data_IF_177564095812
#
_entry.id   IF_177564095812
#
_cell.length_a   1.000
_cell.length_b   1.000
_cell.length_c   1.000
_cell.angle_alpha   90.00
_cell.angle_beta   90.00
_cell.angle_gamma   90.00
#
_symmetry.space_group_name_H-M   'P 1'
#
loop_
_entity.id
_entity.type
_entity.pdbx_description
1 polymer ?
2 non-polymer ?
3 water ?
#
# COMPACT_ATOMS: atom_id res chain seq x y z
N UNK A 1 -2.21 -6.83 9.51
CA UNK A 1 -0.87 -7.34 9.14
C UNK A 1 -0.79 -7.45 7.64
N UNK A 2 0.41 -7.75 7.15
CA UNK A 2 0.58 -7.93 5.71
C UNK A 2 -0.32 -9.05 5.14
N UNK A 3 -0.69 -10.03 5.96
CA UNK A 3 -1.63 -11.07 5.48
C UNK A 3 -2.95 -10.44 5.04
N UNK A 4 -3.53 -9.62 5.92
CA UNK A 4 -4.79 -8.95 5.57
C UNK A 4 -4.59 -7.96 4.41
N UNK A 5 -3.46 -7.26 4.40
CA UNK A 5 -3.23 -6.28 3.36
C UNK A 5 -3.23 -6.95 1.99
N UNK A 6 -2.55 -8.08 1.86
CA UNK A 6 -2.53 -8.76 0.56
C UNK A 6 -3.92 -9.14 0.11
N UNK A 7 -4.70 -9.69 1.03
CA UNK A 7 -6.05 -10.13 0.68
C UNK A 7 -6.93 -8.93 0.29
N UNK A 8 -6.75 -7.80 0.97
CA UNK A 8 -7.52 -6.59 0.70
C UNK A 8 -7.20 -6.03 -0.70
N UNK A 9 -5.91 -6.02 -1.06
CA UNK A 9 -5.50 -5.58 -2.39
C UNK A 9 -6.12 -6.47 -3.47
N UNK A 10 -6.00 -7.78 -3.29
CA UNK A 10 -6.63 -8.70 -4.23
C UNK A 10 -8.13 -8.48 -4.33
N UNK A 11 -8.79 -8.34 -3.19
CA UNK A 11 -10.24 -8.21 -3.15
C UNK A 11 -10.75 -6.91 -3.75
N UNK A 12 -9.95 -5.86 -3.67
CA UNK A 12 -10.40 -4.54 -4.11
C UNK A 12 -10.01 -4.28 -5.57
N UNK A 13 -8.85 -4.77 -6.00
CA UNK A 13 -8.33 -4.55 -7.35
C UNK A 13 -8.60 -5.68 -8.33
N UNK A 14 -8.70 -6.91 -7.82
CA UNK A 14 -8.76 -8.11 -8.64
C UNK A 14 -7.41 -8.61 -9.08
N UNK A 15 -6.33 -7.93 -8.66
CA UNK A 15 -4.98 -8.29 -9.05
C UNK A 15 -4.18 -8.94 -7.92
N UNK A 16 -3.38 -9.94 -8.27
CA UNK A 16 -2.45 -10.54 -7.30
C UNK A 16 -1.43 -9.48 -6.87
N UNK A 17 -1.37 -9.15 -5.58
CA UNK A 17 -0.43 -8.12 -5.19
C UNK A 17 1.03 -8.46 -5.42
N UNK A 18 1.33 -9.76 -5.44
CA UNK A 18 2.72 -10.20 -5.63
C UNK A 18 3.20 -9.93 -7.04
N UNK A 19 2.29 -9.94 -8.01
CA UNK A 19 2.71 -9.73 -9.39
C UNK A 19 2.44 -8.32 -9.87
N UNK A 20 1.57 -7.56 -9.20
CA UNK A 20 1.25 -6.20 -9.66
C UNK A 20 1.76 -5.09 -8.74
N UNK A 21 1.87 -5.34 -7.44
CA UNK A 21 2.13 -4.28 -6.48
C UNK A 21 3.35 -4.51 -5.57
N UNK A 22 4.24 -5.42 -5.96
CA UNK A 22 5.41 -5.71 -5.11
C UNK A 22 6.76 -5.31 -5.67
N UNK A 23 6.82 -5.01 -6.96
CA UNK A 23 8.02 -4.47 -7.58
C UNK A 23 7.55 -3.53 -8.67
N UNK A 24 7.08 -2.38 -8.24
CA UNK A 24 6.49 -1.38 -9.14
C UNK A 24 6.93 0.04 -8.74
N UNK A 25 7.52 0.76 -9.69
CA UNK A 25 7.87 2.15 -9.46
C UNK A 25 8.95 2.28 -8.42
N UNK A 26 8.91 3.38 -7.69
CA UNK A 26 9.91 3.68 -6.68
C UNK A 26 9.48 3.27 -5.28
N UNK A 27 8.19 3.02 -5.07
CA UNK A 27 7.62 2.80 -3.73
C UNK A 27 6.88 1.48 -3.53
N UNK A 28 6.37 0.86 -4.60
CA UNK A 28 5.57 -0.36 -4.41
C UNK A 28 6.54 -1.54 -4.40
N UNK A 29 7.02 -1.84 -3.21
CA UNK A 29 8.05 -2.85 -3.03
C UNK A 29 8.93 -2.47 -1.87
N UNK A 30 10.03 -3.19 -1.72
CA UNK A 30 10.93 -2.97 -0.60
C UNK A 30 11.73 -1.65 -0.85
N UNK A 31 11.95 -0.82 0.18
CA UNK A 31 12.98 0.26 0.13
C UNK A 31 12.72 1.57 -0.62
N UNK A 32 11.52 2.10 -0.47
CA UNK A 32 11.07 3.29 -1.22
C UNK A 32 11.98 4.52 -1.13
N UNK A 33 12.24 5.15 -2.27
CA UNK A 33 13.01 6.39 -2.28
C UNK A 33 12.72 7.16 -3.54
N UNK A 34 13.15 8.43 -3.58
CA UNK A 34 12.94 9.24 -4.76
C UNK A 34 11.52 9.75 -4.89
N UNK A 35 11.14 10.08 -6.12
CA UNK A 35 9.84 10.62 -6.44
C UNK A 35 8.93 9.48 -6.95
N UNK A 36 7.70 9.36 -6.41
CA UNK A 36 6.78 8.37 -6.99
C UNK A 36 6.59 8.57 -8.48
N UNK A 37 6.50 7.49 -9.24
CA UNK A 37 6.44 7.60 -10.69
C UNK A 37 5.08 8.00 -11.26
N UNK A 38 4.02 7.62 -10.57
CA UNK A 38 2.66 7.78 -11.02
C UNK A 38 1.70 7.61 -9.84
N UNK A 39 0.39 7.60 -10.11
CA UNK A 39 -0.59 7.58 -9.05
C UNK A 39 -0.53 6.30 -8.24
N UNK A 40 -0.40 5.17 -8.94
CA UNK A 40 -0.28 3.87 -8.25
C UNK A 40 0.90 3.89 -7.30
N UNK A 41 2.03 4.36 -7.79
CA UNK A 41 3.24 4.43 -6.97
C UNK A 41 3.04 5.33 -5.76
N UNK A 42 2.35 6.44 -5.97
CA UNK A 42 2.05 7.37 -4.88
C UNK A 42 1.16 6.68 -3.83
N UNK A 43 0.25 5.79 -4.25
CA UNK A 43 -0.49 5.01 -3.25
C UNK A 43 0.43 4.31 -2.26
N UNK A 44 1.50 3.72 -2.78
CA UNK A 44 2.51 2.98 -2.00
C UNK A 44 3.27 3.95 -1.09
N UNK A 45 3.72 5.08 -1.63
CA UNK A 45 4.33 6.10 -0.81
C UNK A 45 3.44 6.50 0.38
N UNK A 46 2.17 6.78 0.11
CA UNK A 46 1.24 7.19 1.16
C UNK A 46 1.05 6.08 2.18
N UNK A 47 0.96 4.83 1.74
CA UNK A 47 0.83 3.69 2.66
C UNK A 47 2.05 3.56 3.55
N UNK A 48 3.24 3.72 3.00
CA UNK A 48 4.47 3.75 3.78
C UNK A 48 4.43 4.83 4.84
N UNK A 49 3.99 6.01 4.45
CA UNK A 49 3.85 7.13 5.39
C UNK A 49 2.88 6.79 6.51
N UNK A 50 1.79 6.12 6.15
CA UNK A 50 0.70 5.81 7.07
C UNK A 50 1.21 4.86 8.14
N UNK A 51 1.94 3.83 7.72
CA UNK A 51 2.59 2.89 8.65
C UNK A 51 3.66 3.57 9.51
N UNK A 52 4.46 4.44 8.90
CA UNK A 52 5.51 5.16 9.62
C UNK A 52 4.98 6.05 10.73
N UNK A 53 3.74 6.50 10.60
CA UNK A 53 3.04 7.31 11.60
C UNK A 53 2.48 6.48 12.78
N UNK A 54 2.76 5.17 12.79
CA UNK A 54 2.29 4.28 13.85
C UNK A 54 3.44 3.56 14.56
N UNK A 55 4.40 4.31 15.14
CA UNK A 55 5.54 3.70 15.80
C UNK A 55 5.14 2.97 17.09
N UNK A 56 4.00 3.33 17.66
CA UNK A 56 3.39 2.62 18.81
C UNK A 56 2.71 1.29 18.44
N UNK A 57 2.66 0.98 17.15
CA UNK A 57 2.00 -0.22 16.64
C UNK A 57 2.96 -1.10 15.86
N UNK A 58 2.47 -2.24 15.39
CA UNK A 58 3.25 -3.18 14.61
C UNK A 58 2.44 -3.47 13.35
N UNK A 59 2.41 -2.50 12.41
CA UNK A 59 1.50 -2.62 11.27
C UNK A 59 1.71 -3.84 10.38
N UNK A 60 2.94 -4.32 10.22
CA UNK A 60 3.16 -5.46 9.32
C UNK A 60 2.73 -6.79 9.91
N UNK A 61 2.65 -6.87 11.25
CA UNK A 61 2.47 -8.15 11.92
C UNK A 61 1.21 -8.25 12.77
N UNK A 62 0.56 -7.12 13.07
CA UNK A 62 -0.61 -7.16 13.97
C UNK A 62 -1.83 -7.55 13.16
N UNK A 63 -2.37 -8.73 13.41
CA UNK A 63 -3.55 -9.20 12.66
C UNK A 63 -4.79 -8.41 13.03
N UNK A 64 -5.73 -8.30 12.11
CA UNK A 64 -6.99 -7.60 12.35
C UNK A 64 -8.05 -8.24 11.49
N UNK A 65 -9.31 -7.93 11.78
CA UNK A 65 -10.41 -8.42 10.99
C UNK A 65 -10.98 -7.30 10.13
N UNK A 66 -11.47 -7.64 8.95
CA UNK A 66 -12.31 -6.70 8.17
C UNK A 66 -13.37 -7.50 7.43
N UNK A 67 -14.37 -6.79 6.93
CA UNK A 67 -15.43 -7.42 6.17
C UNK A 67 -15.90 -6.42 5.14
N UNK A 68 -16.96 -6.75 4.43
CA UNK A 68 -17.56 -5.79 3.52
C UNK A 68 -18.99 -5.47 3.90
N UNK A 69 -19.37 -4.22 3.67
CA UNK A 69 -20.76 -3.78 3.80
C UNK A 69 -21.10 -2.98 2.55
N UNK A 70 -22.12 -3.44 1.82
CA UNK A 70 -22.47 -2.89 0.51
C UNK A 70 -21.29 -2.84 -0.46
N UNK A 71 -20.53 -3.92 -0.51
CA UNK A 71 -19.37 -4.03 -1.39
C UNK A 71 -18.09 -3.33 -0.95
N UNK A 72 -18.16 -2.50 0.08
CA UNK A 72 -17.02 -1.71 0.53
C UNK A 72 -16.35 -2.30 1.77
N UNK A 73 -15.03 -2.16 1.83
CA UNK A 73 -14.24 -2.59 2.98
C UNK A 73 -14.66 -1.82 4.24
N UNK A 74 -14.98 -2.56 5.30
CA UNK A 74 -15.23 -1.99 6.62
C UNK A 74 -14.31 -2.71 7.60
N UNK A 75 -13.41 -1.94 8.22
CA UNK A 75 -12.50 -2.46 9.22
C UNK A 75 -13.29 -2.94 10.44
N UNK A 76 -12.89 -4.08 10.99
CA UNK A 76 -13.45 -4.57 12.23
C UNK A 76 -13.14 -3.68 13.42
N UNK A 77 -13.81 -3.95 14.52
CA UNK A 77 -13.57 -3.21 15.76
C UNK A 77 -12.53 -3.95 16.56
N UNK A 78 -11.32 -3.43 16.52
CA UNK A 78 -10.20 -4.01 17.19
C UNK A 78 -9.58 -3.03 18.14
N UNK A 79 -8.34 -3.26 18.52
CA UNK A 79 -7.58 -2.30 19.30
C UNK A 79 -7.42 -1.01 18.48
N UNK A 80 -7.01 0.06 19.13
CA UNK A 80 -6.72 1.30 18.43
C UNK A 80 -5.63 1.07 17.36
N UNK A 81 -4.61 0.29 17.66
CA UNK A 81 -3.60 -0.04 16.64
C UNK A 81 -4.21 -0.79 15.46
N UNK A 82 -4.97 -1.85 15.74
CA UNK A 82 -5.61 -2.64 14.67
C UNK A 82 -6.49 -1.75 13.81
N UNK A 83 -7.26 -0.86 14.45
CA UNK A 83 -8.12 0.04 13.70
C UNK A 83 -7.32 0.97 12.76
N UNK A 84 -6.25 1.54 13.27
CA UNK A 84 -5.45 2.48 12.49
C UNK A 84 -4.69 1.77 11.39
N UNK A 85 -4.16 0.58 11.66
CA UNK A 85 -3.45 -0.22 10.66
C UNK A 85 -4.41 -0.61 9.54
N UNK A 86 -5.58 -1.11 9.92
CA UNK A 86 -6.60 -1.46 8.95
C UNK A 86 -6.99 -0.28 8.05
N UNK A 87 -7.16 0.91 8.63
CA UNK A 87 -7.49 2.08 7.81
C UNK A 87 -6.36 2.44 6.84
N UNK A 88 -5.10 2.29 7.24
CA UNK A 88 -3.99 2.50 6.29
C UNK A 88 -4.12 1.57 5.09
N UNK A 89 -4.37 0.30 5.39
CA UNK A 89 -4.46 -0.73 4.35
C UNK A 89 -5.67 -0.51 3.46
N UNK A 90 -6.83 -0.20 4.06
CA UNK A 90 -8.04 0.06 3.32
C UNK A 90 -7.84 1.24 2.33
N UNK A 91 -7.26 2.33 2.82
CA UNK A 91 -7.02 3.49 1.96
C UNK A 91 -6.14 3.13 0.79
N UNK A 92 -5.11 2.32 1.03
CA UNK A 92 -4.18 1.94 -0.04
C UNK A 92 -4.85 1.03 -1.07
N UNK A 93 -5.60 0.03 -0.59
CA UNK A 93 -6.28 -0.88 -1.52
C UNK A 93 -7.26 -0.11 -2.42
N UNK A 94 -7.99 0.83 -1.83
CA UNK A 94 -8.93 1.67 -2.58
C UNK A 94 -8.20 2.58 -3.57
N UNK A 95 -7.06 3.11 -3.14
CA UNK A 95 -6.22 3.95 -3.97
C UNK A 95 -5.76 3.17 -5.20
N UNK A 96 -5.32 1.94 -4.97
CA UNK A 96 -4.89 1.12 -6.10
C UNK A 96 -6.06 0.91 -7.07
N UNK A 97 -7.21 0.55 -6.54
CA UNK A 97 -8.39 0.34 -7.39
C UNK A 97 -8.72 1.60 -8.22
N UNK A 98 -8.73 2.75 -7.56
CA UNK A 98 -9.09 4.01 -8.24
C UNK A 98 -8.11 4.41 -9.31
N UNK A 99 -6.89 3.88 -9.22
CA UNK A 99 -5.83 4.25 -10.13
C UNK A 99 -5.41 3.11 -11.08
N UNK A 100 -6.22 2.06 -11.14
CA UNK A 100 -5.99 1.04 -12.15
C UNK A 100 -5.90 1.59 -13.57
N UNK A 101 -6.71 2.61 -13.84
CA UNK A 101 -6.78 3.24 -15.15
C UNK A 101 -5.48 3.85 -15.64
N UNK A 102 -4.53 4.12 -14.74
CA UNK A 102 -3.22 4.58 -15.17
C UNK A 102 -2.08 3.64 -14.77
N UNK A 103 -2.42 2.45 -14.28
CA UNK A 103 -1.40 1.44 -14.03
C UNK A 103 -0.63 1.19 -15.31
N UNK A 104 0.69 1.16 -15.23
CA UNK A 104 1.50 0.90 -16.43
C UNK A 104 2.54 -0.17 -16.14
N UNK A 105 2.40 -1.32 -16.80
CA UNK A 105 3.39 -2.39 -16.72
C UNK A 105 4.84 -1.95 -16.91
N UNK A 106 5.08 -0.84 -17.62
CA UNK A 106 6.43 -0.36 -17.88
C UNK A 106 7.14 -0.06 -16.53
N UNK A 107 6.38 0.28 -15.49
CA UNK A 107 7.00 0.54 -14.17
C UNK A 107 7.28 -0.69 -13.31
N UNK A 108 6.86 -1.87 -13.77
CA UNK A 108 7.23 -3.09 -13.10
C UNK A 108 8.75 -3.27 -13.19
N UNK A 109 9.34 -3.67 -12.07
CA UNK A 109 10.79 -3.93 -12.00
C UNK A 109 11.62 -2.69 -12.23
N UNK A 110 11.05 -1.52 -11.93
CA UNK A 110 11.79 -0.29 -12.11
C UNK A 110 12.96 -0.28 -11.13
N UNK A 111 14.17 0.00 -11.62
CA UNK A 111 15.36 -0.11 -10.77
C UNK A 111 15.50 1.00 -9.74
N UNK A 112 15.84 0.62 -8.52
CA UNK A 112 15.90 1.62 -7.47
C UNK A 112 17.00 2.63 -7.71
N UNK A 113 18.04 2.26 -8.46
CA UNK A 113 19.10 3.21 -8.77
C UNK A 113 18.57 4.45 -9.48
N UNK A 114 17.48 4.31 -10.24
CA UNK A 114 16.89 5.47 -10.93
C UNK A 114 15.87 6.23 -10.11
N UNK A 115 15.59 5.76 -8.90
CA UNK A 115 14.75 6.49 -7.95
C UNK A 115 15.69 7.41 -7.18
N UNK A 116 16.16 8.42 -7.88
CA UNK A 116 17.39 9.09 -7.51
C UNK A 116 17.20 10.52 -7.02
N UNK A 117 15.95 10.95 -6.97
CA UNK A 117 15.57 12.28 -6.47
C UNK A 117 15.61 12.31 -4.94
N UNK A 118 15.69 13.51 -4.36
CA UNK A 118 15.61 13.62 -2.93
C UNK A 118 14.26 13.04 -2.50
N UNK A 119 14.31 12.08 -1.60
CA UNK A 119 13.10 11.35 -1.23
C UNK A 119 12.06 12.28 -0.64
N UNK A 120 10.85 12.15 -1.15
CA UNK A 120 9.72 12.94 -0.68
C UNK A 120 9.45 12.72 0.79
N UNK A 121 9.20 13.80 1.51
CA UNK A 121 8.85 13.71 2.93
C UNK A 121 7.35 13.48 3.10
N UNK A 122 7.01 12.68 4.12
CA UNK A 122 5.62 12.39 4.44
C UNK A 122 4.88 13.64 4.94
X LIG B 1 -12.46 -9.37 0.20
X LIG B 1 -13.25 -9.30 -1.00
X LIG B 1 -11.45 -8.29 0.32
X LIG B 1 -13.32 -9.33 1.38
X LIG B 1 -11.73 -10.64 0.18
#
# INVERSE_FOLDING_TARGET
>A
SLLEFGMMILGETGKNPLTSYSFYGCYCGVGGKGTPKDATDRCCFVHDCCYGNLPDCSPKTDRYKYHRENGAIVCGKGTSCENRICECDRAAAICFRKNLKTYNYIYRNYPDILCKEESEKC
>B hetero
1 SO4 S O1 O2 O3 O4
#
